data_IF_529807183706
#
_entry.id   IF_529807183706
#
_cell.length_a   1.000
_cell.length_b   1.000
_cell.length_c   1.000
_cell.angle_alpha   90.00
_cell.angle_beta   90.00
_cell.angle_gamma   90.00
#
_symmetry.space_group_name_H-M   'P 1'
#
loop_
_entity.id
_entity.type
_entity.pdbx_description
1 polymer ?
#
# COMPACT_ATOMS: atom_id res chain seq x y z
N UNK A 1 -6.73 -5.12 4.70
CA UNK A 1 -6.90 -4.53 6.13
C UNK A 1 -7.75 -3.90 6.72
N UNK A 2 -6.67 -2.38 6.19
CA UNK A 2 -7.15 -1.35 6.95
C UNK A 2 -8.91 -0.99 6.55
N UNK A 3 -8.96 -1.41 5.39
CA UNK A 3 -10.62 -1.45 4.66
C UNK A 3 -11.68 -2.17 5.91
N UNK A 4 -11.07 -3.78 5.86
CA UNK A 4 -11.83 -4.33 6.87
C UNK A 4 -12.03 -4.18 8.08
N UNK A 5 -10.53 -3.54 8.99
CA UNK A 5 -11.29 -3.13 10.22
C UNK A 5 -11.48 -1.66 10.32
N UNK A 6 -12.23 -0.96 9.06
CA UNK A 6 -12.85 0.33 9.08
C UNK A 6 -11.75 1.50 9.99
N UNK A 7 -10.50 1.18 9.54
CA UNK A 7 -9.54 1.76 10.48
C UNK A 7 -9.73 3.75 10.35
N UNK A 8 -10.53 4.17 9.38
CA UNK A 8 -10.63 5.45 9.15
C UNK A 8 -11.37 5.57 10.02
N UNK A 9 -12.28 5.14 10.38
CA UNK A 9 -13.14 5.84 11.20
C UNK A 9 -13.04 5.42 13.00
N UNK A 10 -11.82 5.36 13.16
CA UNK A 10 -11.41 4.98 14.82
C UNK A 10 -9.85 5.22 14.54
N UNK A 11 -9.41 6.49 14.72
CA UNK A 11 -7.98 6.55 14.95
C UNK A 11 -7.14 7.10 16.40
N UNK A 12 -8.08 6.24 17.00
CA UNK A 12 -7.71 6.08 18.28
C UNK A 12 -7.07 4.91 18.26
N UNK A 13 -5.98 4.90 19.56
CA UNK A 13 -5.31 3.87 20.78
C UNK A 13 -6.24 2.86 20.87
N UNK A 14 -7.59 2.54 20.87
CA UNK A 14 -8.69 1.83 21.18
C UNK A 14 -9.37 1.21 19.99
N UNK A 15 -8.58 1.56 19.00
CA UNK A 15 -9.53 0.66 17.41
C UNK A 15 -8.87 -0.55 17.15
N UNK A 16 -9.93 -1.02 16.52
CA UNK A 16 -10.20 -2.88 15.74
C UNK A 16 -8.51 -3.17 15.82
N UNK A 17 -7.76 -2.67 15.62
CA UNK A 17 -6.49 -3.02 15.27
C UNK A 17 -5.19 -3.50 16.67
N UNK A 18 -5.75 -2.25 17.30
CA UNK A 18 -5.40 -2.58 19.09
C UNK A 18 -5.82 -3.67 19.40
N UNK A 19 -7.31 -4.07 19.21
CA UNK A 19 -8.38 -4.96 19.92
C UNK A 19 -7.47 -6.10 19.34
N UNK A 20 -7.29 -6.14 18.20
CA UNK A 20 -6.74 -7.64 17.53
C UNK A 20 -5.12 -8.04 18.26
N UNK A 21 -4.60 -6.66 18.38
CA UNK A 21 -3.35 -7.27 18.80
C UNK A 21 -3.07 -7.93 20.25
N UNK A 22 -4.23 -6.85 21.24
CA UNK A 22 -4.28 -7.58 22.61
C UNK A 22 -5.08 -8.37 22.73
N UNK A 23 -5.68 -9.33 21.71
CA UNK A 23 -5.86 -10.58 21.76
C UNK A 23 -5.34 -11.24 21.32
N UNK A 24 -3.98 -11.09 20.57
CA UNK A 24 -3.32 -11.91 19.84
C UNK A 24 -2.34 -12.22 21.02
N UNK A 25 -2.35 -11.42 22.10
CA UNK A 25 -1.39 -11.24 23.52
C UNK A 25 -0.08 -9.72 22.81
N UNK A 26 0.07 -9.90 21.83
CA UNK A 26 0.69 -8.68 21.48
C UNK A 26 0.96 -7.42 22.30
N UNK A 27 2.17 -7.09 23.06
CA UNK A 27 2.24 -6.01 23.56
C UNK A 27 1.93 -4.44 22.75
N UNK A 28 1.44 -3.31 22.74
CA UNK A 28 1.34 -2.43 21.99
C UNK A 28 3.07 -1.63 21.81
N UNK A 29 3.57 -1.75 22.61
CA UNK A 29 5.22 -1.66 22.55
C UNK A 29 6.39 -2.35 21.50
N UNK A 30 6.05 -3.74 21.65
CA UNK A 30 6.51 -4.43 21.08
C UNK A 30 5.95 -4.57 19.40
N UNK A 31 4.43 -4.47 18.78
CA UNK A 31 3.76 -4.47 17.70
C UNK A 31 4.45 -2.70 16.82
N UNK A 32 4.79 -2.17 18.19
CA UNK A 32 5.27 -0.92 17.48
C UNK A 32 6.75 -0.11 17.17
N UNK A 33 7.38 -1.84 17.31
CA UNK A 33 9.06 -2.05 16.99
C UNK A 33 9.23 -2.01 15.76
N UNK A 34 10.14 -1.90 15.32
CA UNK A 34 10.87 -2.74 14.53
C UNK A 34 11.00 -4.42 13.77
N UNK A 35 9.98 -5.08 13.26
CA UNK A 35 10.49 -6.25 13.02
C UNK A 35 11.74 -7.12 13.41
N UNK A 36 12.55 -6.68 12.56
CA UNK A 36 13.64 -7.13 12.76
C UNK A 36 14.53 -7.08 14.37
N UNK A 37 13.82 -6.40 15.25
CA UNK A 37 14.18 -6.16 16.89
C UNK A 37 13.33 -7.27 17.37
N UNK A 38 11.77 -7.59 17.13
CA UNK A 38 11.02 -8.11 17.51
C UNK A 38 11.49 -9.46 17.80
N UNK A 39 11.20 -9.89 19.17
CA UNK A 39 11.67 -11.68 19.95
C UNK A 39 11.36 -12.55 18.17
N UNK A 40 11.95 -13.60 18.94
CA UNK A 40 11.56 -14.94 17.65
C UNK A 40 10.20 -15.59 18.14
N UNK A 41 10.42 -15.78 19.43
CA UNK A 41 8.71 -16.40 19.82
C UNK A 41 7.57 -15.62 19.68
N UNK A 42 7.83 -14.34 19.57
CA UNK A 42 6.93 -13.41 18.68
C UNK A 42 6.09 -13.33 17.60
N UNK A 43 7.57 -13.85 16.63
CA UNK A 43 7.47 -14.04 15.08
C UNK A 43 7.25 -14.89 14.77
N UNK A 44 7.15 -16.02 15.83
CA UNK A 44 6.93 -17.57 15.23
C UNK A 44 5.65 -17.61 15.54
N UNK A 45 5.00 -16.86 16.52
CA UNK A 45 3.39 -17.13 17.15
C UNK A 45 2.70 -15.96 16.21
N UNK A 46 3.07 -15.29 15.70
CA UNK A 46 1.96 -14.18 14.84
C UNK A 46 1.40 -15.27 13.81
N UNK A 47 1.65 -15.89 12.83
CA UNK A 47 0.78 -16.48 11.48
C UNK A 47 -0.15 -16.95 12.22
N UNK A 48 -0.38 -18.08 13.22
CA UNK A 48 -0.89 -18.68 13.77
C UNK A 48 -2.52 -17.97 14.70
N UNK A 49 -1.58 -16.97 15.55
CA UNK A 49 -2.12 -16.16 16.41
C UNK A 49 -3.37 -15.29 15.35
N UNK A 50 -2.80 -15.53 14.53
CA UNK A 50 -3.51 -13.91 13.47
C UNK A 50 -4.39 -14.96 12.46
N UNK A 51 -4.22 -16.36 12.58
CA UNK A 51 -5.11 -17.13 11.59
C UNK A 51 -6.67 -17.59 12.58
N UNK A 52 -6.51 -17.62 13.96
CA UNK A 52 -7.04 -18.32 14.51
C UNK A 52 -8.24 -16.94 15.04
N UNK A 53 -7.77 -15.83 15.01
CA UNK A 53 -8.68 -14.57 14.70
C UNK A 53 -8.93 -14.21 13.41
N UNK A 54 -8.53 -14.44 12.11
CA UNK A 54 -8.60 -14.51 10.94
C UNK A 54 -9.86 -13.93 10.34
N UNK A 55 -10.80 -15.04 10.74
CA UNK A 55 -12.29 -15.16 10.30
C UNK A 55 -13.32 -14.00 11.37
N UNK A 56 -12.74 -13.90 12.56
CA UNK A 56 -13.85 -12.88 13.79
C UNK A 56 -13.58 -11.36 12.78
N UNK A 57 -12.27 -10.77 12.46
CA UNK A 57 -12.20 -9.98 12.40
C UNK A 57 -12.25 -9.82 10.56
N UNK A 58 -13.17 -10.82 9.85
CA UNK A 58 -12.62 -11.03 7.93
C UNK A 58 -11.73 -10.42 7.54
N UNK A 59 -10.76 -11.01 8.22
CA UNK A 59 -9.14 -11.00 8.06
C UNK A 59 -8.92 -12.95 7.05
N UNK A 60 -9.68 -13.40 6.52
CA UNK A 60 -9.47 -14.42 5.56
C UNK A 60 -8.28 -14.87 5.04
N UNK A 61 -8.09 -13.70 4.32
CA UNK A 61 -7.10 -13.64 2.92
C UNK A 61 -5.82 -12.92 3.23
N UNK A 62 -5.40 -12.86 4.85
CA UNK A 62 -4.33 -12.16 5.13
C UNK A 62 -3.25 -13.01 4.98
N UNK A 63 -3.58 -14.36 5.45
CA UNK A 63 -2.32 -15.43 5.22
C UNK A 63 -2.32 -16.15 3.94
N UNK A 64 -1.07 -15.77 3.15
CA UNK A 64 -1.30 -16.48 1.63
C UNK A 64 -0.23 -16.99 1.05
N UNK A 65 0.41 -18.01 0.73
CA UNK A 65 1.57 -18.92 0.83
C UNK A 65 2.08 -17.17 -0.76
N UNK A 66 3.62 -17.38 -0.45
CA UNK A 66 4.40 -16.57 -1.08
C UNK A 66 5.78 -17.15 -0.97
N UNK A 67 6.73 -16.51 -1.98
CA UNK A 67 7.76 -16.49 -2.12
C UNK A 67 8.65 -15.83 -1.61
N UNK A 68 9.99 -15.86 -0.72
CA UNK A 68 10.47 -15.15 0.35
C UNK A 68 12.21 -15.87 -0.24
N UNK A 69 13.18 -14.41 -0.24
CA UNK A 69 14.45 -14.95 -0.63
C UNK A 69 15.46 -13.86 0.91
N UNK A 70 15.74 -14.43 1.00
CA UNK A 70 17.22 -14.55 2.15
C UNK A 70 18.28 -15.31 1.86
N UNK A 71 19.24 -14.09 2.38
CA UNK A 71 20.88 -14.40 1.65
C UNK A 71 21.61 -14.40 2.72
N UNK A 72 22.57 -15.43 3.38
CA UNK A 72 23.33 -15.39 4.44
C UNK A 72 22.29 -15.17 5.89
N UNK A 73 22.91 -14.51 6.72
CA UNK A 73 22.34 -14.26 8.03
C UNK A 73 21.97 -12.51 7.81
N UNK A 74 21.53 -11.92 6.58
CA UNK A 74 20.76 -10.80 6.23
C UNK A 74 19.32 -11.01 6.14
N UNK A 75 18.21 -10.01 6.21
CA UNK A 75 16.46 -10.07 5.70
C UNK A 75 16.07 -10.31 4.54
N UNK A 76 15.25 -11.76 5.29
CA UNK A 76 14.53 -12.41 4.48
C UNK A 76 13.27 -11.13 3.94
N UNK A 77 13.08 -11.17 2.80
CA UNK A 77 12.25 -9.87 1.86
C UNK A 77 11.21 -11.24 1.16
N UNK A 78 10.08 -11.11 1.05
CA UNK A 78 8.82 -11.43 0.43
C UNK A 78 8.75 -11.00 -0.93
N UNK A 79 8.53 -11.96 -2.29
CA UNK A 79 7.79 -11.24 -3.16
C UNK A 79 7.31 -9.90 -3.24
N UNK A 80 6.12 -10.03 -2.53
CA UNK A 80 5.50 -8.71 -1.92
C UNK A 80 6.53 -7.58 -2.08
N UNK A 81 7.38 -7.84 -0.71
CA UNK A 81 8.04 -6.56 -0.39
C UNK A 81 9.04 -6.28 -1.65
N UNK A 82 9.74 -6.72 -2.40
CA UNK A 82 10.23 -6.63 -3.66
C UNK A 82 9.38 -5.81 -4.27
N UNK A 83 8.19 -6.14 -4.76
CA UNK A 83 6.92 -5.20 -5.54
C UNK A 83 6.93 -3.40 -4.83
N UNK A 84 6.80 -3.73 -3.97
CA UNK A 84 6.49 -2.37 -2.94
C UNK A 84 7.65 -1.84 -3.01
N UNK A 85 9.30 -2.13 -2.98
CA UNK A 85 10.26 -1.36 -2.84
C UNK A 85 10.71 -0.88 -4.42
N UNK A 86 10.63 -2.16 -5.45
CA UNK A 86 10.81 -1.33 -6.89
C UNK A 86 10.00 -0.37 -7.34
N UNK A 87 8.61 -0.46 -6.90
CA UNK A 87 7.28 0.47 -7.36
C UNK A 87 8.10 1.98 -6.85
N UNK A 88 8.49 1.90 -5.68
CA UNK A 88 8.51 2.76 -5.20
C UNK A 88 9.65 3.56 -5.66
N UNK A 89 10.59 2.61 -5.96
CA UNK A 89 11.91 3.26 -7.03
C UNK A 89 11.63 3.91 -8.09
N UNK A 90 11.03 2.70 -8.85
CA UNK A 90 10.46 3.22 -10.21
C UNK A 90 9.56 4.98 -10.69
N UNK A 91 8.23 4.99 -9.65
CA UNK A 91 7.88 6.27 -9.29
C UNK A 91 8.09 6.93 -8.18
N UNK A 92 9.31 7.32 -7.92
CA UNK A 92 9.99 8.14 -7.45
C UNK A 92 9.78 9.77 -7.82
N UNK A 93 9.43 10.68 -7.65
CA UNK A 93 8.76 12.24 -7.59
C UNK A 93 10.11 12.56 -9.10
N UNK A 94 9.86 13.39 -10.05
CA UNK A 94 10.78 13.27 -11.06
C UNK A 94 11.43 14.74 -10.49
N UNK A 95 12.18 14.72 -9.92
CA UNK A 95 12.95 16.49 -9.73
C UNK A 95 14.39 16.35 -9.90
N UNK A 96 15.01 17.34 -10.15
CA UNK A 96 16.33 17.70 -10.59
C UNK A 96 16.73 17.13 -12.34
N UNK A 97 15.69 17.47 -13.06
CA UNK A 97 16.47 16.88 -14.62
C UNK A 97 16.20 15.24 -14.68
N UNK A 98 15.79 14.38 -13.49
CA UNK A 98 15.73 13.22 -13.91
C UNK A 98 14.78 12.91 -14.98
N UNK A 99 14.54 11.99 -15.33
CA UNK A 99 13.83 11.21 -16.32
C UNK A 99 13.09 10.33 -15.69
N UNK A 100 11.53 9.85 -16.02
CA UNK A 100 11.63 8.31 -15.98
C UNK A 100 12.13 7.28 -15.76
N UNK A 101 12.89 7.48 -17.41
CA UNK A 101 13.80 6.42 -17.66
C UNK A 101 15.13 6.10 -17.24
N UNK A 102 15.23 7.42 -16.29
CA UNK A 102 16.53 7.20 -14.90
C UNK A 102 15.69 6.63 -14.03
N UNK A 103 14.81 6.57 -13.64
CA UNK A 103 13.80 5.79 -12.62
C UNK A 103 13.62 4.19 -12.60
N UNK A 104 13.24 4.17 -14.39
CA UNK A 104 13.27 2.71 -14.79
C UNK A 104 14.87 2.22 -14.55
N UNK A 105 16.00 2.56 -14.79
CA UNK A 105 17.11 2.24 -15.10
C UNK A 105 17.27 1.85 -13.81
N UNK A 106 16.98 2.94 -12.89
CA UNK A 106 18.21 2.66 -11.27
C UNK A 106 17.14 1.03 -11.09
N UNK A 107 15.89 1.30 -10.53
CA UNK A 107 14.76 0.20 -10.09
C UNK A 107 15.24 -1.41 -11.01
N UNK A 108 15.52 -1.32 -11.94
CA UNK A 108 16.22 -2.43 -12.86
C UNK A 108 17.28 -2.63 -12.52
N UNK A 109 18.34 -1.72 -12.50
CA UNK A 109 19.42 -2.02 -11.72
C UNK A 109 19.43 -2.20 -10.37
N UNK A 110 18.94 -2.27 -9.69
CA UNK A 110 18.72 -2.91 -7.98
C UNK A 110 18.29 -3.85 -8.03
N UNK A 111 17.25 -4.32 -8.83
CA UNK A 111 16.85 -5.79 -9.48
C UNK A 111 18.09 -6.73 -9.58
N UNK A 112 18.38 -6.30 -10.84
CA UNK A 112 19.55 -7.01 -11.54
C UNK A 112 21.16 -7.25 -10.74
N UNK A 113 21.39 -6.40 -10.25
CA UNK A 113 22.28 -6.30 -9.67
C UNK A 113 21.92 -6.99 -7.35
N UNK A 114 21.17 -7.42 -7.04
CA UNK A 114 20.87 -7.81 -5.96
C UNK A 114 20.46 -8.73 -6.58
N UNK A 115 20.13 -10.00 -7.62
CA UNK A 115 19.97 -10.92 -8.60
C UNK A 115 21.85 -11.04 -8.50
N UNK A 116 22.38 -10.81 -8.53
CA UNK A 116 23.75 -10.94 -9.39
C UNK A 116 24.80 -10.97 -8.27
N UNK A 117 25.06 -9.76 -7.13
CA UNK A 117 25.86 -9.87 -6.29
C UNK A 117 25.47 -9.75 -4.63
N UNK A 118 25.84 -10.53 -4.03
CA UNK A 118 25.35 -10.89 -2.69
C UNK A 118 25.57 -9.98 -1.80
N UNK A 119 26.72 -9.14 -1.27
CA UNK A 119 27.07 -8.27 -0.91
C UNK A 119 26.07 -6.99 -1.00
N UNK A 120 25.25 -6.45 -1.74
CA UNK A 120 24.54 -5.40 -2.72
C UNK A 120 22.51 -6.42 -1.97
N UNK A 121 22.71 -7.38 -1.76
CA UNK A 121 21.07 -7.49 -1.37
C UNK A 121 20.66 -6.61 0.16
N UNK A 122 21.76 -6.40 1.06
CA UNK A 122 21.44 -5.39 2.20
C UNK A 122 21.34 -4.03 1.65
N UNK A 123 21.57 -3.90 0.21
CA UNK A 123 21.14 -1.88 0.14
C UNK A 123 20.14 -2.23 -0.28
N UNK A 124 19.15 -3.14 -0.79
CA UNK A 124 17.19 -3.63 -0.85
C UNK A 124 16.76 -2.86 0.77
N UNK A 125 17.74 -3.70 2.05
CA UNK A 125 17.32 -3.53 3.06
C UNK A 125 18.18 -3.22 4.86
N UNK A 126 18.60 -2.70 4.31
CA UNK A 126 19.68 -2.38 5.81
C UNK A 126 20.92 -2.08 5.34
N UNK A 127 21.39 -1.55 4.34
CA UNK A 127 22.55 -0.24 4.22
C UNK A 127 22.20 1.04 4.76
N UNK A 128 23.20 2.09 5.06
CA UNK A 128 23.08 3.27 5.26
C UNK A 128 22.21 4.25 4.57
N UNK A 129 21.74 3.88 3.07
CA UNK A 129 20.84 4.57 2.84
C UNK A 129 19.44 3.56 2.34
N UNK A 130 19.00 3.09 3.36
CA UNK A 130 17.40 2.30 3.68
C UNK A 130 16.75 3.22 2.76
N UNK A 131 16.78 4.52 2.02
CA UNK A 131 15.88 4.99 0.78
C UNK A 131 14.78 3.80 0.20
N UNK A 132 15.57 2.96 -0.29
CA UNK A 132 14.01 2.26 -1.35
C UNK A 132 13.15 1.77 -0.06
N UNK A 133 13.21 0.93 0.84
CA UNK A 133 12.45 0.25 1.33
C UNK A 133 11.35 1.83 2.32
N UNK A 134 12.42 2.60 3.05
CA UNK A 134 11.79 4.16 3.89
C UNK A 134 10.98 4.92 2.20
N UNK A 135 11.09 4.47 1.08
CA UNK A 135 10.15 5.02 0.43
C UNK A 135 8.90 4.52 0.08
N UNK A 136 9.15 2.93 0.12
CA UNK A 136 7.86 2.19 0.09
C UNK A 136 6.83 2.74 1.09
N UNK A 137 7.91 2.84 2.03
CA UNK A 137 6.46 2.43 3.47
C UNK A 137 6.25 4.05 3.32
N UNK A 138 7.45 5.46 3.11
CA UNK A 138 6.21 6.66 2.77
C UNK A 138 4.97 6.37 1.86
N UNK A 139 5.09 6.17 0.87
CA UNK A 139 4.42 6.31 -0.53
C UNK A 139 3.40 5.74 -0.15
N UNK A 140 3.12 4.27 1.05
CA UNK A 140 2.28 3.86 1.08
C UNK A 140 1.64 4.61 2.70
N UNK A 141 2.13 5.19 3.66
CA UNK A 141 1.39 5.83 4.44
C UNK A 141 0.75 6.78 3.76
N UNK A 142 1.44 7.92 2.65
CA UNK A 142 0.84 8.86 1.84
C UNK A 142 -0.96 8.57 1.74
N UNK A 143 -0.60 7.22 0.61
CA UNK A 143 -1.82 7.15 -0.26
C UNK A 143 -3.20 6.31 1.40
N UNK A 144 -2.55 5.52 2.41
CA UNK A 144 -3.21 5.39 3.25
C UNK A 144 -4.32 6.86 3.77
N UNK A 145 -3.19 7.68 4.67
CA UNK A 145 -3.97 9.23 4.53
C UNK A 145 -4.55 9.62 4.06
N UNK A 146 -4.11 9.85 2.59
CA UNK A 146 -5.03 10.33 1.84
C UNK A 146 -6.51 9.62 1.24
N UNK A 147 -6.17 8.13 1.50
CA UNK A 147 -7.74 7.28 1.26
C UNK A 147 -8.55 7.69 2.73
N UNK A 148 -8.19 7.63 3.47
CA UNK A 148 -8.76 8.12 5.00
C UNK A 148 -9.22 9.43 4.74
N UNK A 149 -8.92 10.65 4.88
CA UNK A 149 -8.98 12.06 4.55
C UNK A 149 -10.38 12.21 3.67
N UNK A 150 -9.91 11.52 2.13
CA UNK A 150 -10.87 11.47 1.37
C UNK A 150 -12.18 11.06 1.61
N UNK A 151 -12.58 9.64 2.48
CA UNK A 151 -13.70 9.26 2.95
C UNK A 151 -14.12 9.95 4.04
N UNK A 152 -13.39 10.69 4.74
CA UNK A 152 -13.94 11.50 6.09
C UNK A 152 -14.51 12.49 5.61
N UNK A 153 -14.16 13.25 4.43
CA UNK A 153 -14.64 14.74 3.84
C UNK A 153 -15.89 13.88 3.34
N UNK A 154 -17.14 14.66 3.83
CA UNK A 154 -18.47 14.28 3.10
C UNK A 154 -18.43 14.88 1.78
N UNK A 155 -19.09 14.13 0.92
CA UNK A 155 -19.28 13.98 -0.53
C UNK A 155 -17.94 14.69 -1.69
N UNK A 156 -16.64 14.06 -0.96
CA UNK A 156 -15.49 14.46 -1.64
C UNK A 156 -15.66 12.73 -3.08
N UNK A 157 -16.05 12.19 -2.06
CA UNK A 157 -16.40 10.66 -2.68
C UNK A 157 -17.26 10.50 -3.32
N UNK A 158 -17.92 11.11 -4.49
CA UNK A 158 -19.43 11.03 -4.96
C UNK A 158 -19.49 9.65 -6.09
N UNK A 159 -20.74 9.32 -5.75
CA UNK A 159 -21.02 8.14 -6.31
C UNK A 159 -22.38 8.47 -7.36
N UNK A 160 -21.97 7.96 -8.85
CA UNK A 160 -22.91 7.43 -9.81
C UNK A 160 -23.69 6.28 -9.60
N UNK A 161 -24.63 5.69 -10.69
CA UNK A 161 -25.06 4.80 -11.45
C UNK A 161 -24.09 3.70 -11.64
N UNK A 162 -23.06 4.19 -12.66
CA UNK A 162 -22.30 2.97 -13.34
C UNK A 162 -20.93 3.26 -12.28
N UNK A 163 -19.87 4.25 -11.66
CA UNK A 163 -19.31 3.81 -11.19
C UNK A 163 -18.86 5.42 -9.79
N UNK A 164 -17.56 5.38 -8.98
CA UNK A 164 -17.71 6.43 -8.26
C UNK A 164 -16.17 7.51 -8.61
N UNK A 165 -16.41 8.74 -8.27
CA UNK A 165 -15.20 9.46 -8.70
C UNK A 165 -15.18 10.34 -7.42
N UNK A 166 -13.33 10.66 -7.81
CA UNK A 166 -13.10 11.90 -6.76
C UNK A 166 -11.88 12.55 -7.94
N UNK A 167 -11.95 14.08 -7.35
CA UNK A 167 -11.35 14.72 -7.91
C UNK A 167 -9.60 15.03 -7.01
N UNK A 168 -8.50 15.47 -7.24
CA UNK A 168 -7.71 15.82 -6.49
C UNK A 168 -6.62 16.64 -7.26
N UNK A 169 -5.78 18.06 -6.62
CA UNK A 169 -5.22 18.45 -7.44
C UNK A 169 -3.74 18.46 -6.60
N UNK A 170 -2.76 18.36 -7.49
CA UNK A 170 -1.10 18.38 -6.88
C UNK A 170 -1.02 19.72 -6.17
N UNK A 171 -0.32 19.40 -4.92
CA UNK A 171 0.04 20.41 -4.24
C UNK A 171 1.88 20.24 -3.61
N UNK A 172 2.31 20.67 -3.05
CA UNK A 172 4.12 20.29 -2.45
C UNK A 172 4.08 18.87 -2.17
N UNK A 173 3.04 18.96 -1.13
CA UNK A 173 3.07 18.19 -0.08
C UNK A 173 2.35 16.56 -0.82
N UNK A 174 1.88 16.20 -2.15
CA UNK A 174 1.24 15.59 -2.12
C UNK A 174 2.08 15.29 -3.98
N UNK A 175 3.08 15.75 -4.00
CA UNK A 175 3.75 15.78 -5.39
C UNK A 175 3.72 13.99 -5.56
N UNK A 176 3.88 13.28 -4.69
CA UNK A 176 3.24 11.85 -5.22
C UNK A 176 2.33 11.42 -5.63
N UNK A 177 1.57 11.89 -6.40
CA UNK A 177 -0.01 11.90 -6.59
C UNK A 177 0.48 12.29 -8.11
N UNK A 178 1.52 12.93 -8.87
CA UNK A 178 2.55 12.86 -10.38
C UNK A 178 2.33 11.36 -10.52
N UNK A 179 2.05 10.34 -10.10
CA UNK A 179 2.47 9.24 -10.63
C UNK A 179 1.64 8.28 -10.79
N UNK A 180 0.96 8.18 -11.93
CA UNK A 180 -0.14 7.29 -12.08
C UNK A 180 -0.26 5.79 -11.69
N UNK A 181 0.64 5.12 -11.20
CA UNK A 181 0.53 4.09 -10.26
C UNK A 181 0.16 4.22 -8.71
N UNK A 182 0.67 5.18 -8.04
CA UNK A 182 0.21 5.81 -7.25
C UNK A 182 -1.19 6.40 -6.90
N UNK A 183 -1.82 6.87 -7.96
CA UNK A 183 -3.11 7.42 -7.99
C UNK A 183 -4.19 5.60 -8.24
N UNK A 184 -3.49 4.64 -9.21
CA UNK A 184 -4.06 3.57 -9.27
C UNK A 184 -3.87 2.81 -7.97
N UNK A 185 -2.95 2.45 -7.14
CA UNK A 185 -3.21 2.30 -5.66
C UNK A 185 -4.05 3.34 -4.46
N UNK A 186 -4.13 4.34 -4.72
CA UNK A 186 -5.51 4.67 -4.12
C UNK A 186 -6.48 4.92 -4.58
N UNK A 187 -6.64 4.85 -5.82
CA UNK A 187 -8.16 4.08 -6.74
C UNK A 187 -8.37 2.32 -5.90
N UNK A 188 -7.79 1.90 -6.08
CA UNK A 188 -7.67 0.17 -5.04
C UNK A 188 -8.54 0.44 -3.81
N UNK A 189 -7.25 1.33 -3.06
CA UNK A 189 -7.90 1.84 -1.56
C UNK A 189 -8.99 2.12 -1.37
N UNK A 190 -9.41 3.38 -2.14
CA UNK A 190 -10.61 3.83 -1.97
C UNK A 190 -11.84 2.79 -2.33
N UNK A 191 -11.70 2.15 -3.34
CA UNK A 191 -12.43 1.28 -3.95
C UNK A 191 -13.15 0.09 -2.59
N UNK A 192 -11.57 -0.42 -2.25
CA UNK A 192 -12.17 -1.12 -1.24
C UNK A 192 -12.56 -0.66 0.21
N UNK A 193 -12.15 0.41 0.86
CA UNK A 193 -13.14 1.40 2.03
C UNK A 193 -14.25 1.42 1.45
N UNK A 194 -14.68 1.44 0.21
CA UNK A 194 -15.96 2.06 0.01
C UNK A 194 -16.92 0.58 -0.14
N UNK A 195 -16.32 -0.30 -0.32
CA UNK A 195 -17.42 -1.79 -0.05
C UNK A 195 -17.10 -1.97 0.75
N UNK A 196 -16.49 -1.63 2.11
CA UNK A 196 -16.42 -1.83 3.91
C UNK A 196 -17.15 -0.75 4.25
N UNK A 197 -17.86 0.41 3.73
CA UNK A 197 -18.00 1.28 3.90
C UNK A 197 -19.67 1.61 3.88
N UNK A 198 -19.73 1.46 2.54
CA UNK A 198 -21.37 1.37 2.23
C UNK A 198 -22.13 -0.07 2.20
N UNK A 199 -21.25 -1.22 2.60
CA UNK A 199 -22.22 -2.42 1.92
C UNK A 199 -22.91 -2.28 1.27
N UNK A 200 -22.64 -2.42 0.21
CA UNK A 200 -22.81 -2.25 -1.33
C UNK A 200 -22.01 -3.10 -2.31
N UNK A 201 -22.40 -2.88 -3.58
CA UNK A 201 -22.07 -4.14 -4.45
C UNK A 201 -20.30 -3.12 -4.89
N UNK A 202 -19.18 -3.17 -4.58
CA UNK A 202 -18.33 -3.32 -5.59
C UNK A 202 -18.11 -1.84 -7.02
N UNK A 203 -18.34 -1.10 -6.75
CA UNK A 203 -18.66 -0.31 -8.04
C UNK A 203 -17.01 0.13 -8.80
N UNK A 204 -16.39 0.30 -10.03
CA UNK A 204 -15.41 0.87 -10.35
C UNK A 204 -15.23 2.24 -9.56
N UNK A 205 -14.08 2.66 -9.80
CA UNK A 205 -13.71 3.99 -8.94
C UNK A 205 -12.96 4.52 -10.15
N UNK A 206 -13.05 5.95 -10.57
CA UNK A 206 -12.04 6.77 -11.02
C UNK A 206 -11.47 8.15 -10.81
N UNK A 207 -10.05 8.14 -10.11
CA UNK A 207 -9.88 9.38 -9.72
C UNK A 207 -8.95 10.59 -10.67
N UNK A 208 -9.48 11.61 -10.77
CA UNK A 208 -9.07 12.37 -11.59
C UNK A 208 -8.17 13.45 -10.49
N UNK A 209 -6.66 13.47 -11.42
CA UNK A 209 -5.54 14.62 -10.52
C UNK A 209 -5.23 15.38 -11.44
N UNK A 210 -5.70 16.93 -11.16
CA UNK A 210 -5.11 17.72 -11.67
C UNK A 210 -4.00 18.50 -11.29
N UNK A 211 -2.68 18.61 -12.35
CA UNK A 211 -1.36 19.29 -11.90
C UNK A 211 -1.49 20.63 -12.29
N UNK A 212 -1.40 21.52 -11.14
CA UNK A 212 -1.77 22.88 -11.41
C UNK A 212 -0.67 23.51 -12.41
N UNK A 213 0.56 23.21 -12.26
CA UNK A 213 1.86 23.73 -12.60
C UNK A 213 1.94 22.87 -14.10
N UNK A 214 1.88 22.65 -14.67
CA UNK A 214 1.64 21.39 -16.14
C UNK A 214 0.30 21.53 -17.21
N UNK A 215 -1.14 22.27 -16.25
CA UNK A 215 -2.38 22.26 -16.97
C UNK A 215 -2.53 20.92 -17.27
N UNK A 216 -2.30 19.62 -16.60
CA UNK A 216 -2.35 18.48 -17.32
C UNK A 216 -3.44 17.65 -16.39
N UNK A 217 -3.95 17.04 -16.75
CA UNK A 217 -4.85 16.37 -15.69
C UNK A 217 -4.95 14.60 -16.09
N UNK A 218 -4.47 13.90 -14.99
CA UNK A 218 -4.17 12.50 -15.04
C UNK A 218 -5.64 11.37 -14.78
N UNK A 219 -6.23 10.98 -15.03
CA UNK A 219 -7.32 10.13 -14.92
C UNK A 219 -7.17 8.58 -14.85
N UNK A 220 -7.41 8.12 -13.56
CA UNK A 220 -7.24 6.52 -13.41
C UNK A 220 -8.37 6.16 -13.35
N UNK A 221 -8.59 5.03 -14.15
CA UNK A 221 -9.79 4.23 -13.50
C UNK A 221 -9.51 3.02 -13.21
N UNK A 222 -10.35 2.67 -12.88
CA UNK A 222 -9.99 0.82 -11.94
C UNK A 222 -11.35 0.12 -12.15
N UNK A 223 -11.51 -1.32 -12.52
CA UNK A 223 -12.91 -1.95 -12.72
C UNK A 223 -12.94 -1.75 -11.06
N UNK A 224 -14.15 -2.93 -11.17
CA UNK A 224 -14.81 -3.33 -10.09
C UNK A 224 -14.65 -4.74 -10.09
N UNK A 225 -14.35 -5.31 -8.48
CA UNK A 225 -14.12 -6.77 -8.01
C UNK A 225 -15.44 -7.37 -7.25
N UNK A 226 -16.12 -7.94 -8.05
CA UNK A 226 -16.98 -8.99 -7.60
C UNK A 226 -16.80 -9.94 -6.05
N UNK A 227 -17.33 -10.01 -5.51
CA UNK A 227 -17.75 -10.78 -4.25
C UNK A 227 -16.63 -12.07 -4.17
N UNK A 228 -16.66 -12.61 -5.06
CA UNK A 228 -15.91 -14.05 -5.43
C UNK A 228 -14.47 -13.54 -5.89
N UNK A 229 -14.01 -12.81 -5.72
CA UNK A 229 -12.52 -11.98 -6.30
C UNK A 229 -12.49 -12.18 -7.75
N UNK A 230 -13.38 -12.40 -8.16
CA UNK A 230 -13.56 -12.06 -9.96
C UNK A 230 -13.19 -10.50 -10.07
N UNK A 231 -11.54 -9.97 -10.95
CA UNK A 231 -12.09 -8.66 -11.58
C UNK A 231 -12.98 -8.61 -12.53
N UNK A 232 -13.91 -7.83 -12.50
CA UNK A 232 -14.13 -7.51 -13.79
C UNK A 232 -13.48 -6.80 -15.08
N UNK A 233 -13.46 -6.59 -16.13
CA UNK A 233 -12.66 -6.18 -17.46
C UNK A 233 -12.68 -4.90 -17.15
N UNK A 234 -11.78 -4.28 -17.19
CA UNK A 234 -11.74 -2.81 -17.00
C UNK A 234 -12.19 -2.32 -18.33
N UNK A 235 -13.21 -1.88 -18.32
CA UNK A 235 -14.33 -1.24 -19.60
C UNK A 235 -13.82 0.46 -19.56
N UNK A 236 -12.94 1.63 -18.84
CA UNK A 236 -11.99 2.50 -19.23
C UNK A 236 -11.35 2.97 -20.43
N UNK A 237 -10.72 2.00 -20.82
CA UNK A 237 -10.08 2.22 -21.78
C UNK A 237 -10.85 1.65 -23.49
#
# INVERSE_FOLDING_TARGET
VASKLQLWRDRSDANKLHTLLARMGFKLTEAKQKFTHMSGDLKERLPSALGELAAEFKLTDVLFDTFSKQRGYGSKISAADCVHIVSAMLFSPIGEGRTWADCFFKAYDALHVCASREEEWERLTQGTGAAPVQSAIELQKQIVDKGFELVLDKGRVRSFPAFRWTSLTVNDSASWLCQPLAIHKLSLFLMHIEREYRLRETKPMVVGVENSETGMCTVVGVGGERQDGYKEFNRFG
#
